data_IF_536784325966
#
_entry.id   IF_536784325966
#
_cell.length_a   1.000
_cell.length_b   1.000
_cell.length_c   1.000
_cell.angle_alpha   90.00
_cell.angle_beta   90.00
_cell.angle_gamma   90.00
#
_symmetry.space_group_name_H-M   'P 1'
#
loop_
_entity.id
_entity.type
_entity.pdbx_description
1 polymer ?
#
# COMPACT_ATOMS: atom_id res chain seq x y z
N UNK A 1 -56.36 -6.63 -25.49
CA UNK A 1 -55.62 -6.92 -26.35
C UNK A 1 -53.93 -7.88 -26.25
N UNK A 2 -54.01 -8.86 -25.33
CA UNK A 2 -52.93 -9.69 -26.00
C UNK A 2 -51.97 -9.47 -26.79
N UNK A 3 -50.61 -9.25 -26.45
CA UNK A 3 -49.32 -9.94 -27.16
C UNK A 3 -48.44 -10.19 -26.59
N UNK A 4 -47.77 -11.32 -25.57
CA UNK A 4 -46.59 -12.13 -25.59
C UNK A 4 -46.17 -13.18 -26.63
N UNK A 5 -45.03 -14.00 -26.36
CA UNK A 5 -43.93 -13.24 -26.68
C UNK A 5 -43.29 -14.48 -27.73
N UNK A 6 -42.27 -13.75 -28.60
CA UNK A 6 -41.57 -14.28 -29.50
C UNK A 6 -40.09 -15.15 -28.87
N UNK A 7 -40.51 -16.45 -28.57
CA UNK A 7 -38.90 -17.34 -27.99
C UNK A 7 -38.45 -17.95 -29.32
N UNK A 8 -37.25 -17.59 -29.54
CA UNK A 8 -36.22 -18.23 -30.64
C UNK A 8 -35.03 -18.79 -29.76
N UNK A 9 -34.94 -20.85 -30.13
CA UNK A 9 -34.43 -21.78 -29.86
C UNK A 9 -33.34 -21.57 -29.85
N UNK A 10 -32.17 -22.25 -28.93
CA UNK A 10 -30.72 -22.42 -29.45
C UNK A 10 -30.50 -23.73 -30.23
N UNK A 11 -29.24 -23.53 -30.77
CA UNK A 11 -28.49 -25.05 -31.83
C UNK A 11 -27.52 -25.24 -31.27
N UNK A 12 -26.88 -25.87 -31.01
CA UNK A 12 -25.20 -25.78 -30.56
C UNK A 12 -24.58 -27.02 -31.77
N UNK A 13 -23.50 -26.41 -32.31
CA UNK A 13 -22.86 -27.06 -33.36
C UNK A 13 -21.96 -28.28 -32.57
N UNK A 14 -22.02 -29.21 -32.32
CA UNK A 14 -20.95 -29.88 -32.26
C UNK A 14 -20.39 -30.87 -33.37
N UNK A 15 -18.61 -30.22 -33.65
CA UNK A 15 -18.66 -31.33 -34.96
C UNK A 15 -16.85 -31.99 -34.11
N UNK A 16 -16.58 -33.35 -34.17
CA UNK A 16 -16.33 -34.41 -34.00
C UNK A 16 -14.85 -34.83 -33.70
N UNK A 17 -14.20 -35.30 -33.00
CA UNK A 17 -12.79 -35.82 -33.30
C UNK A 17 -13.03 -36.99 -34.06
N UNK A 18 -11.76 -36.80 -34.53
CA UNK A 18 -10.96 -38.24 -35.35
C UNK A 18 -9.82 -38.50 -35.31
N UNK A 19 -9.75 -39.90 -34.20
CA UNK A 19 -8.69 -40.71 -34.25
C UNK A 19 -7.71 -41.28 -35.23
N UNK A 20 -6.97 -41.75 -35.65
CA UNK A 20 -6.24 -43.09 -36.35
C UNK A 20 -4.66 -43.18 -35.52
N UNK A 21 -4.79 -44.17 -35.63
CA UNK A 21 -3.65 -44.88 -34.35
C UNK A 21 -1.99 -45.22 -35.58
N UNK A 22 -1.03 -46.42 -35.13
CA UNK A 22 0.42 -45.68 -34.85
C UNK A 22 1.35 -46.47 -35.78
N UNK A 23 2.43 -45.96 -35.29
CA UNK A 23 3.81 -46.54 -35.31
C UNK A 23 4.46 -47.18 -36.69
N UNK A 24 5.88 -47.61 -36.38
CA UNK A 24 6.62 -47.78 -35.70
C UNK A 24 8.22 -47.14 -35.60
N UNK A 25 8.65 -46.86 -34.58
CA UNK A 25 9.45 -47.72 -33.92
C UNK A 25 10.96 -48.30 -34.05
N UNK A 26 12.24 -47.59 -34.40
CA UNK A 26 13.47 -48.43 -34.84
C UNK A 26 14.15 -48.27 -33.44
N UNK A 27 14.78 -49.59 -32.63
CA UNK A 27 15.56 -49.88 -31.62
C UNK A 27 16.86 -49.58 -32.19
N UNK A 28 18.10 -49.07 -31.67
CA UNK A 28 19.29 -49.24 -31.49
C UNK A 28 20.09 -48.25 -31.05
N UNK A 29 20.76 -48.19 -28.96
CA UNK A 29 21.44 -49.21 -28.33
C UNK A 29 21.83 -48.61 -27.55
N UNK A 30 21.92 -49.25 -26.40
CA UNK A 30 22.38 -49.03 -24.90
C UNK A 30 23.87 -49.41 -25.02
N UNK A 31 24.67 -48.32 -24.69
CA UNK A 31 26.24 -48.98 -24.52
C UNK A 31 26.38 -47.84 -22.99
N UNK A 32 27.19 -48.20 -21.82
CA UNK A 32 28.00 -47.36 -21.01
C UNK A 32 28.67 -48.71 -20.13
N UNK A 33 29.36 -47.89 -19.40
CA UNK A 33 30.47 -47.18 -19.49
C UNK A 33 32.12 -47.43 -19.27
N UNK A 34 33.29 -46.24 -19.12
CA UNK A 34 33.99 -46.73 -18.87
C UNK A 34 34.99 -45.84 -18.79
N UNK A 35 35.81 -46.15 -17.60
CA UNK A 35 36.15 -45.07 -16.23
C UNK A 35 37.11 -44.07 -16.72
N UNK A 36 37.41 -43.12 -15.36
CA UNK A 36 38.19 -42.31 -15.00
C UNK A 36 39.39 -43.41 -14.71
N UNK A 37 40.67 -42.44 -14.59
CA UNK A 37 41.73 -42.66 -13.89
C UNK A 37 42.04 -41.40 -13.08
N UNK A 38 42.34 -41.67 -11.79
CA UNK A 38 42.77 -40.52 -10.67
C UNK A 38 44.48 -41.08 -10.47
N UNK A 39 45.24 -39.94 -10.67
CA UNK A 39 46.42 -39.52 -9.07
C UNK A 39 46.90 -38.98 -9.71
N UNK A 40 47.88 -38.07 -8.57
CA UNK A 40 48.55 -38.28 -7.72
C UNK A 40 48.91 -37.11 -6.74
N UNK A 41 48.81 -37.65 -5.29
CA UNK A 41 49.18 -36.73 -4.35
C UNK A 41 50.22 -36.94 -4.37
N UNK A 42 51.46 -35.61 -3.71
CA UNK A 42 52.68 -35.40 -3.04
C UNK A 42 52.75 -35.07 -1.86
N UNK A 43 53.65 -36.10 -1.08
CA UNK A 43 53.71 -35.20 0.43
C UNK A 43 54.97 -35.16 0.81
N UNK A 44 55.60 -34.36 1.55
CA UNK A 44 56.67 -34.63 2.04
C UNK A 44 56.68 -33.50 3.62
N UNK A 45 57.74 -34.31 4.49
CA UNK A 45 57.67 -33.79 5.86
C UNK A 45 59.30 -34.47 6.43
N UNK A 46 59.80 -33.85 7.20
CA UNK A 46 59.66 -32.37 8.31
C UNK A 46 61.41 -31.85 8.42
N UNK A 47 61.36 -31.26 9.71
CA UNK A 47 61.48 -30.40 10.54
C UNK A 47 63.56 -29.96 9.68
N UNK A 48 64.16 -28.99 11.21
CA UNK A 48 64.19 -29.19 12.41
C UNK A 48 64.13 -27.90 13.29
N UNK A 49 63.81 -27.89 14.39
CA UNK A 49 63.17 -26.96 15.37
C UNK A 49 65.01 -26.30 15.82
N UNK A 50 64.71 -24.95 16.13
CA UNK A 50 65.50 -24.43 17.06
C UNK A 50 65.22 -23.19 17.98
N UNK A 51 65.05 -23.52 19.22
CA UNK A 51 65.53 -22.67 20.46
C UNK A 51 65.09 -21.30 21.07
N UNK A 52 64.01 -21.54 22.31
CA UNK A 52 64.10 -20.70 22.51
C UNK A 52 64.37 -19.53 23.64
N UNK A 53 64.57 -18.38 23.51
CA UNK A 53 65.13 -17.66 24.45
C UNK A 53 64.63 -15.91 24.34
N UNK A 54 63.81 -15.08 25.40
CA UNK A 54 63.25 -14.80 26.59
C UNK A 54 62.43 -13.58 25.94
N UNK A 55 61.13 -13.47 27.04
CA UNK A 55 60.13 -12.75 27.33
C UNK A 55 60.94 -11.23 26.83
N UNK A 56 60.12 -10.23 26.30
CA UNK A 56 60.07 -8.63 25.71
C UNK A 56 59.01 -8.44 26.34
N UNK A 57 58.75 -7.28 27.05
CA UNK A 57 57.31 -7.12 27.47
C UNK A 57 55.82 -6.41 27.17
N UNK A 58 54.96 -6.95 27.04
CA UNK A 58 53.43 -6.03 26.71
C UNK A 58 53.55 -4.96 26.13
N UNK A 59 52.76 -4.48 24.66
CA UNK A 59 52.42 -3.52 24.62
C UNK A 59 51.20 -3.49 24.78
N UNK A 60 50.76 -2.01 25.41
CA UNK A 60 49.57 -1.81 25.92
C UNK A 60 48.67 -2.01 24.81
N UNK A 61 47.62 -2.37 24.67
CA UNK A 61 46.68 -2.44 23.79
C UNK A 61 46.25 -1.16 23.31
N UNK A 62 46.60 -1.02 21.59
CA UNK A 62 45.52 -0.04 21.43
C UNK A 62 44.07 0.05 21.75
N UNK A 63 43.23 1.26 22.21
CA UNK A 63 42.13 1.22 22.23
C UNK A 63 41.58 0.78 21.02
N UNK A 64 40.76 -0.13 21.34
CA UNK A 64 39.59 -0.42 20.48
C UNK A 64 39.11 0.10 19.69
N UNK A 65 39.30 0.31 17.93
CA UNK A 65 39.00 1.29 17.11
C UNK A 65 37.26 0.16 17.16
N UNK A 66 36.58 1.35 17.08
CA UNK A 66 34.89 1.19 17.63
C UNK A 66 34.68 1.13 15.70
N UNK A 67 34.23 -0.62 16.06
CA UNK A 67 33.81 -0.86 14.17
C UNK A 67 32.90 0.31 13.73
N UNK A 68 33.82 0.45 12.72
CA UNK A 68 33.43 1.31 11.47
C UNK A 68 31.72 1.24 11.40
N UNK A 69 30.46 2.05 11.76
CA UNK A 69 29.03 1.49 11.56
C UNK A 69 29.30 2.01 9.99
N UNK A 70 29.58 1.08 9.08
CA UNK A 70 29.09 1.31 7.57
C UNK A 70 27.60 1.46 7.36
N UNK A 71 27.44 2.90 6.91
CA UNK A 71 25.70 3.28 6.23
C UNK A 71 25.35 2.14 5.94
N UNK A 72 24.14 1.56 6.32
CA UNK A 72 23.15 0.41 5.87
C UNK A 72 23.32 0.41 4.59
N UNK A 73 23.07 -0.98 3.95
CA UNK A 73 23.28 -1.03 2.12
C UNK A 73 22.42 -0.14 2.21
N UNK A 74 22.77 0.50 0.68
CA UNK A 74 21.78 1.43 0.39
C UNK A 74 21.34 0.18 -1.12
N UNK A 75 19.99 0.26 -0.90
CA UNK A 75 19.18 -0.90 -1.93
C UNK A 75 19.22 -0.36 -3.24
N UNK A 76 20.24 -0.69 -3.76
CA UNK A 76 20.41 -0.17 -5.49
C UNK A 76 19.71 -0.79 -6.16
N UNK A 77 18.59 -2.16 -5.85
CA UNK A 77 17.71 -2.33 -6.85
C UNK A 77 16.40 -1.49 -6.88
N UNK A 78 16.80 -0.45 -6.12
CA UNK A 78 15.34 0.77 -5.86
C UNK A 78 15.87 2.01 -6.73
N UNK A 79 16.78 2.20 -7.35
CA UNK A 79 17.44 2.95 -8.30
C UNK A 79 16.54 2.81 -9.11
N UNK A 80 15.95 4.21 -9.93
CA UNK A 80 15.30 4.45 -10.93
C UNK A 80 13.89 3.92 -10.91
N UNK A 81 13.24 3.37 -9.78
CA UNK A 81 12.19 3.15 -9.38
C UNK A 81 10.96 4.06 -9.25
N UNK A 82 9.93 4.04 -10.23
CA UNK A 82 8.91 4.77 -10.23
C UNK A 82 8.01 5.01 -9.10
N UNK A 83 8.15 3.99 -8.10
CA UNK A 83 7.31 3.60 -6.80
C UNK A 83 6.69 4.92 -6.23
N UNK A 84 5.88 5.18 -6.00
CA UNK A 84 5.85 6.35 -4.87
C UNK A 84 6.22 5.86 -3.42
N UNK A 85 7.08 7.08 -2.96
CA UNK A 85 7.79 7.01 -1.43
C UNK A 85 6.13 7.40 -0.67
N UNK A 86 6.69 6.25 0.46
CA UNK A 86 5.27 6.89 1.49
C UNK A 86 6.06 7.89 2.51
N UNK A 87 5.24 8.55 2.71
CA UNK A 87 5.86 9.45 4.06
C UNK A 87 5.94 8.43 5.06
N UNK A 88 6.97 9.10 6.04
CA UNK A 88 7.51 8.75 7.00
C UNK A 88 6.28 9.15 8.03
N UNK A 89 5.94 9.82 8.03
CA UNK A 89 4.77 10.03 9.26
C UNK A 89 2.68 9.50 9.26
N UNK A 90 3.05 8.45 7.70
CA UNK A 90 1.49 8.01 7.18
C UNK A 90 0.95 7.36 8.09
N UNK A 91 -0.22 7.91 8.66
CA UNK A 91 -0.89 6.78 9.87
C UNK A 91 -0.86 5.59 9.32
N UNK A 92 -1.36 4.69 10.33
CA UNK A 92 -1.24 3.55 9.86
C UNK A 92 -2.88 2.99 9.86
N UNK A 93 -3.88 4.10 10.70
CA UNK A 93 -5.18 3.64 10.92
C UNK A 93 -6.18 3.82 9.63
N UNK A 94 -6.64 2.52 9.49
CA UNK A 94 -7.34 2.10 8.83
C UNK A 94 -6.45 1.22 7.57
N UNK A 95 -5.38 1.21 7.46
CA UNK A 95 -4.62 0.02 6.75
C UNK A 95 -5.09 -1.20 7.27
N UNK A 96 -5.53 -1.99 6.09
CA UNK A 96 -5.51 -3.55 6.44
C UNK A 96 -4.47 -4.27 5.85
N UNK A 97 -3.67 -5.39 6.64
CA UNK A 97 -2.72 -5.60 6.40
C UNK A 97 -2.78 -7.57 6.30
N UNK A 98 -2.63 -7.78 5.53
CA UNK A 98 -2.70 -9.46 5.01
C UNK A 98 -1.02 -9.83 5.44
N UNK A 99 -0.76 -11.00 6.23
CA UNK A 99 0.63 -11.65 6.62
C UNK A 99 0.31 -12.86 6.49
N UNK A 100 1.76 -13.73 6.07
CA UNK A 100 1.99 -15.27 5.47
C UNK A 100 0.36 -16.33 6.34
N UNK A 101 0.60 -16.05 7.57
CA UNK A 101 -1.02 -16.27 8.03
C UNK A 101 -2.52 -16.27 7.33
N UNK A 102 -2.82 -15.32 6.25
CA UNK A 102 -3.51 -14.93 5.92
C UNK A 102 -3.68 -15.40 4.07
N UNK A 103 -2.83 -16.55 3.96
CA UNK A 103 -2.52 -17.02 2.57
C UNK A 103 -2.61 -18.62 2.80
N UNK A 104 -3.06 -19.29 1.65
CA UNK A 104 -2.40 -20.47 1.59
C UNK A 104 -1.40 -20.43 0.17
N UNK A 105 -0.10 -20.97 0.17
CA UNK A 105 0.73 -21.00 -0.70
C UNK A 105 1.07 -22.82 -1.06
N UNK A 106 1.38 -22.75 -2.57
CA UNK A 106 1.56 -23.62 -2.83
C UNK A 106 2.74 -23.32 -4.02
N UNK A 107 3.85 -24.19 -4.14
CA UNK A 107 4.66 -23.93 -5.78
C UNK A 107 4.65 -25.38 -6.48
N UNK A 108 3.77 -25.04 -7.21
CA UNK A 108 3.51 -26.02 -8.72
C UNK A 108 4.77 -26.13 -9.43
N UNK A 109 4.35 -27.08 -10.67
CA UNK A 109 5.82 -27.22 -11.54
C UNK A 109 5.34 -26.17 -12.68
N UNK A 110 4.58 -25.30 -12.94
CA UNK A 110 4.18 -24.27 -13.75
C UNK A 110 4.07 -23.26 -12.94
N UNK A 111 3.11 -22.80 -12.31
CA UNK A 111 2.93 -21.82 -10.87
C UNK A 111 3.31 -21.96 -9.52
N UNK A 112 3.93 -20.50 -8.49
CA UNK A 112 3.91 -20.57 -7.59
C UNK A 112 2.81 -19.53 -7.38
N UNK A 113 1.75 -20.50 -6.10
CA UNK A 113 0.76 -19.71 -5.78
C UNK A 113 0.07 -19.30 -4.99
N UNK A 114 -0.45 -17.85 -4.24
CA UNK A 114 -0.73 -17.27 -3.07
C UNK A 114 -1.94 -17.06 -2.96
N UNK A 115 -3.04 -17.52 -2.20
CA UNK A 115 -4.38 -17.84 -2.60
C UNK A 115 -5.50 -16.79 -0.70
N UNK A 116 -5.17 -15.87 -0.64
CA UNK A 116 -5.93 -15.24 0.82
C UNK A 116 -7.41 -15.73 0.27
N UNK A 117 -8.44 -16.67 0.90
CA UNK A 117 -10.07 -15.96 1.10
C UNK A 117 -10.68 -15.85 1.81
N UNK A 118 -9.69 -15.59 3.24
CA UNK A 118 -10.63 -15.54 4.81
C UNK A 118 -10.45 -13.97 4.80
N UNK A 119 -9.75 -12.63 4.21
CA UNK A 119 -9.64 -11.58 4.26
C UNK A 119 -11.26 -10.71 4.26
N UNK A 120 -11.32 -9.85 5.39
CA UNK A 120 -12.67 -9.01 5.58
C UNK A 120 -12.24 -7.96 5.04
N UNK A 121 -12.68 -7.06 4.13
CA UNK A 121 -12.65 -5.36 4.36
C UNK A 121 -14.07 -4.94 5.44
N UNK A 122 -13.85 -4.28 6.67
CA UNK A 122 -14.61 -3.80 8.00
C UNK A 122 -15.13 -2.71 7.15
N UNK A 123 -14.98 -1.76 6.10
CA UNK A 123 -15.32 -0.49 5.40
C UNK A 123 -15.37 -0.26 3.79
N UNK A 124 -16.44 0.38 3.53
CA UNK A 124 -16.32 0.54 1.79
C UNK A 124 -15.31 1.37 1.64
N UNK A 125 -15.05 1.55 0.65
CA UNK A 125 -14.41 2.84 -0.03
C UNK A 125 -12.97 2.58 -0.52
N UNK A 126 -12.03 3.45 -0.94
CA UNK A 126 -10.91 3.28 -2.42
C UNK A 126 -9.73 2.71 -1.62
N UNK A 127 -9.09 1.78 -1.70
CA UNK A 127 -7.78 1.57 -1.27
C UNK A 127 -6.66 1.57 -2.54
N UNK A 128 -5.30 1.46 -2.27
CA UNK A 128 -4.49 1.36 -2.62
C UNK A 128 -4.10 -0.25 -2.59
N UNK A 129 -3.70 -1.23 -3.70
CA UNK A 129 -2.87 -2.33 -2.98
C UNK A 129 -1.45 -2.02 -2.97
N UNK A 130 -0.77 -2.47 -1.63
CA UNK A 130 0.28 -2.31 -1.60
C UNK A 130 0.79 -4.01 -1.53
N UNK A 131 2.08 -4.22 -1.96
CA UNK A 131 2.47 -5.33 -1.97
C UNK A 131 3.88 -5.48 -1.33
N UNK A 132 4.15 -6.00 -0.29
CA UNK A 132 5.78 -5.96 0.38
C UNK A 132 6.25 -7.19 0.20
N UNK A 133 7.41 -7.55 -0.43
CA UNK A 133 8.06 -8.52 -1.16
C UNK A 133 9.88 -8.84 -0.79
N UNK A 134 10.41 -9.99 -1.00
CA UNK A 134 11.74 -9.97 -1.26
C UNK A 134 12.20 -10.69 -2.29
N UNK A 135 13.02 -10.33 -3.31
CA UNK A 135 13.18 -11.02 -4.30
C UNK A 135 14.64 -11.32 -5.13
N UNK A 136 15.05 -12.51 -4.66
CA UNK A 136 17.08 -12.54 -5.13
C UNK A 136 16.73 -13.35 -6.21
N UNK A 137 16.35 -12.35 -7.04
CA UNK A 137 16.83 -12.53 -8.63
C UNK A 137 16.35 -11.28 -9.61
N UNK A 138 17.06 -10.93 -10.59
CA UNK A 138 17.09 -9.86 -11.39
C UNK A 138 15.36 -9.04 -11.57
N UNK A 139 14.78 -10.11 -11.42
CA UNK A 139 13.13 -9.57 -12.21
C UNK A 139 12.24 -11.08 -12.34
N UNK A 140 11.16 -10.96 -11.53
CA UNK A 140 10.17 -12.20 -11.50
C UNK A 140 8.47 -11.71 -12.08
N UNK A 141 7.95 -12.00 -13.35
CA UNK A 141 6.72 -11.47 -13.74
C UNK A 141 5.56 -12.50 -12.74
N UNK A 142 4.90 -11.42 -12.48
CA UNK A 142 3.64 -11.52 -11.65
C UNK A 142 1.98 -11.34 -12.45
N UNK A 143 1.02 -12.39 -11.74
CA UNK A 143 -0.36 -12.04 -12.22
C UNK A 143 -1.13 -11.68 -10.65
N UNK A 144 -1.56 -10.64 -10.79
CA UNK A 144 -2.32 -10.56 -9.16
C UNK A 144 -3.74 -10.14 -9.52
N UNK A 145 -4.90 -10.83 -8.91
CA UNK A 145 -6.07 -10.07 -8.66
C UNK A 145 -6.75 -10.05 -7.50
N UNK A 146 -7.47 -8.77 -7.08
CA UNK A 146 -8.21 -9.01 -5.98
C UNK A 146 -9.51 -7.74 -6.66
N UNK A 147 -10.65 -8.25 -6.16
CA UNK A 147 -11.80 -7.44 -6.58
C UNK A 147 -11.63 -7.71 -8.00
N UNK A 148 -11.82 -5.99 -8.58
CA UNK A 148 -11.84 -5.68 -10.02
C UNK A 148 -10.49 -5.44 -10.31
N UNK A 149 -8.93 -5.54 -9.72
CA UNK A 149 -7.87 -5.34 -9.73
C UNK A 149 -7.46 -6.56 -10.46
N UNK A 150 -6.83 -6.26 -11.44
CA UNK A 150 -6.56 -7.39 -12.61
C UNK A 150 -4.56 -7.04 -13.22
N UNK A 151 -3.47 -7.02 -12.25
CA UNK A 151 -2.53 -7.06 -12.38
C UNK A 151 -1.97 -7.89 -12.98
N UNK A 152 -0.36 -7.53 -14.68
CA UNK A 152 0.71 -8.04 -14.78
C UNK A 152 1.17 -7.23 -14.59
N UNK A 153 2.55 -7.56 -13.54
CA UNK A 153 3.87 -6.63 -13.27
C UNK A 153 4.89 -7.89 -13.42
N UNK A 154 6.18 -7.13 -13.71
CA UNK A 154 7.54 -7.27 -13.39
C UNK A 154 7.67 -6.80 -11.78
N UNK A 155 8.17 -7.42 -10.81
CA UNK A 155 8.91 -7.34 -9.85
C UNK A 155 10.49 -7.54 -10.27
N UNK A 156 10.95 -6.17 -10.01
CA UNK A 156 12.39 -5.79 -9.75
C UNK A 156 13.43 -6.67 -8.64
N UNK A 157 14.45 -6.92 -8.71
CA UNK A 157 15.47 -7.29 -7.36
C UNK A 157 14.73 -6.43 -6.11
N UNK A 158 14.76 -7.27 -4.48
CA UNK A 158 14.66 -6.76 -3.50
C UNK A 158 15.66 -7.64 -2.52
N UNK A 159 16.60 -7.19 -2.47
CA UNK A 159 17.45 -7.97 -1.14
C UNK A 159 16.86 -7.85 0.37
N UNK A 160 16.15 -6.77 0.65
CA UNK A 160 15.72 -6.54 1.87
C UNK A 160 13.77 -6.58 1.35
N UNK A 161 13.31 -6.28 2.30
CA UNK A 161 11.65 -6.19 2.11
C UNK A 161 11.18 -4.59 1.42
N UNK A 162 10.80 -4.78 0.15
CA UNK A 162 10.39 -4.01 -0.91
C UNK A 162 8.92 -3.47 -1.06
N UNK A 163 8.27 -2.74 -0.74
CA UNK A 163 6.97 -1.96 -1.21
C UNK A 163 6.95 -1.95 -2.25
N UNK A 164 5.55 -2.06 -2.97
CA UNK A 164 5.10 -1.80 -4.50
C UNK A 164 3.84 -1.79 -4.60
N UNK A 165 3.53 -0.83 -5.19
CA UNK A 165 1.91 -0.83 -5.72
C UNK A 165 1.07 -1.05 -6.94
N UNK A 166 0.32 -1.99 -6.35
CA UNK A 166 -0.50 -3.03 -7.44
C UNK A 166 -1.51 -2.13 -8.50
N UNK A 167 -2.28 -1.21 -7.97
CA UNK A 167 -3.13 -0.23 -8.08
C UNK A 167 -4.08 0.02 -6.98
N UNK A 168 -5.54 0.55 -7.63
CA UNK A 168 -6.49 0.96 -6.82
C UNK A 168 -7.56 -0.03 -6.98
N UNK A 169 -8.42 -0.51 -5.80
CA UNK A 169 -9.48 -1.06 -5.75
C UNK A 169 -10.81 -0.30 -5.39
N UNK A 170 -11.92 -0.30 -5.66
CA UNK A 170 -13.00 -0.17 -4.45
C UNK A 170 -13.73 -0.82 -3.82
N UNK A 171 -13.81 -0.93 -2.14
CA UNK A 171 -14.57 -2.07 -2.09
C UNK A 171 -16.13 -1.65 -1.73
N UNK A 172 -17.22 -2.29 -2.34
CA UNK A 172 -18.72 -1.49 -2.57
C UNK A 172 -19.25 -1.81 -1.00
N UNK A 173 -19.03 -2.77 -0.38
CA UNK A 173 -19.31 -3.19 1.03
C UNK A 173 -18.78 -3.65 1.93
N UNK A 174 -18.62 -4.13 2.93
CA UNK A 174 -17.73 -4.93 3.81
C UNK A 174 -18.56 -6.04 3.45
N UNK A 175 -17.13 -7.14 3.72
CA UNK A 175 -17.14 -8.08 3.09
C UNK A 175 -16.34 -9.41 3.05
N UNK A 176 -15.96 -10.07 1.91
CA UNK A 176 -15.23 -11.09 2.04
C UNK A 176 -14.31 -10.63 0.83
N UNK A 177 -13.02 -10.41 0.67
CA UNK A 177 -12.48 -9.83 -0.54
C UNK A 177 -11.12 -10.73 -0.84
N UNK A 178 -11.15 -11.85 -1.37
CA UNK A 178 -10.09 -12.78 -1.74
C UNK A 178 -9.23 -12.25 -2.68
N UNK A 179 -8.02 -12.50 -2.54
CA UNK A 179 -6.83 -12.23 -4.23
C UNK A 179 -6.44 -13.62 -4.03
N UNK A 180 -6.04 -13.58 -5.67
CA UNK A 180 -4.79 -14.50 -5.68
C UNK A 180 -3.92 -14.04 -6.43
N UNK A 181 -2.25 -14.30 -6.20
CA UNK A 181 -1.20 -13.57 -6.93
C UNK A 181 -0.77 -15.07 -7.56
N UNK A 182 -0.02 -15.31 -8.52
CA UNK A 182 0.35 -16.11 -9.66
C UNK A 182 2.48 -15.56 -10.09
N UNK A 183 2.59 -16.14 -9.49
CA UNK A 183 4.53 -16.28 -10.38
C UNK A 183 5.08 -17.29 -11.23
N UNK A 184 5.78 -17.42 -12.02
CA UNK A 184 6.28 -18.56 -11.71
C UNK A 184 7.68 -19.05 -11.20
N UNK A 185 7.43 -20.51 -11.00
CA UNK A 185 7.71 -21.49 -9.35
C UNK A 185 9.13 -20.74 -9.43
N UNK A 186 9.71 -20.34 -8.20
CA UNK A 186 11.24 -19.64 -7.65
C UNK A 186 11.36 -20.95 -6.72
N UNK A 187 12.91 -21.41 -6.98
CA UNK A 187 13.53 -22.24 -5.94
C UNK A 187 13.89 -21.86 -4.58
N UNK A 188 13.61 -22.41 -3.55
CA UNK A 188 13.38 -22.41 -2.01
C UNK A 188 13.39 -21.09 -1.75
N UNK A 189 12.92 -20.00 -1.47
CA UNK A 189 12.86 -18.38 -1.04
C UNK A 189 13.58 -17.37 -1.73
N UNK A 190 13.90 -17.80 -3.25
CA UNK A 190 13.80 -17.06 -4.09
C UNK A 190 12.80 -15.80 -4.67
N UNK A 191 11.33 -15.86 -4.30
CA UNK A 191 10.51 -15.21 -3.86
C UNK A 191 9.83 -15.40 -2.62
N UNK A 192 9.51 -14.00 -1.74
CA UNK A 192 8.73 -13.96 -0.51
C UNK A 192 8.05 -13.29 -0.58
N UNK A 193 6.46 -13.23 -0.36
CA UNK A 193 5.33 -12.45 -0.18
C UNK A 193 5.36 -12.29 1.37
N UNK A 194 5.88 -11.15 1.63
CA UNK A 194 5.69 -10.65 3.10
C UNK A 194 4.09 -10.07 3.89
N UNK A 195 3.78 -9.38 2.86
CA UNK A 195 2.89 -8.68 3.25
C UNK A 195 1.76 -8.14 1.99
N UNK A 196 0.37 -8.13 2.02
CA UNK A 196 -0.94 -7.64 0.70
C UNK A 196 -1.31 -6.49 2.08
N UNK A 197 -1.34 -4.78 1.89
CA UNK A 197 -2.17 -4.45 2.48
C UNK A 197 -2.69 -3.27 1.20
N UNK A 198 -3.74 -3.34 2.27
CA UNK A 198 -5.03 -2.52 1.59
C UNK A 198 -4.69 -1.01 2.12
N UNK A 199 -3.97 -0.33 1.82
CA UNK A 199 -3.84 1.40 2.18
C UNK A 199 -5.51 2.23 1.73
N UNK A 200 -5.61 3.35 2.61
CA UNK A 200 -6.63 4.39 2.10
C UNK A 200 -6.45 4.79 1.29
N UNK A 201 -6.76 5.73 0.30
CA UNK A 201 -6.99 6.57 -0.87
C UNK A 201 -8.36 7.53 -0.88
N UNK A 202 -8.00 8.39 -1.38
CA UNK A 202 -9.34 9.32 -1.60
C UNK A 202 -10.52 8.38 -3.13
N UNK A 203 -11.44 8.76 -2.69
CA UNK A 203 -12.42 8.28 -3.69
C UNK A 203 -12.41 9.45 -5.17
N UNK A 204 -12.25 10.81 -4.70
CA UNK A 204 -12.22 11.64 -5.80
C UNK A 204 -10.60 11.78 -6.46
N UNK A 205 -10.56 13.20 -6.51
CA UNK A 205 -9.21 13.44 -7.74
C UNK A 205 -8.26 14.65 -6.24
N UNK A 206 -7.08 14.17 -6.84
CA UNK A 206 -6.38 15.24 -6.55
C UNK A 206 -6.84 16.83 -6.28
N UNK A 207 -6.89 17.63 -5.58
CA UNK A 207 -7.31 19.09 -5.82
C UNK A 207 -6.55 20.04 -6.31
N UNK A 208 -6.62 20.74 -6.77
CA UNK A 208 -5.76 21.66 -7.40
C UNK A 208 -6.13 22.99 -7.33
N UNK A 209 -5.09 23.87 -7.05
CA UNK A 209 -5.43 25.27 -6.92
C UNK A 209 -5.86 25.92 -7.87
N UNK A 210 -7.34 26.89 -7.61
CA UNK A 210 -7.68 27.49 -8.93
C UNK A 210 -7.27 29.27 -9.34
N UNK A 211 -7.61 29.27 -10.66
CA UNK A 211 -7.10 30.78 -11.21
C UNK A 211 -6.91 31.99 -10.33
N UNK A 212 -8.07 31.64 -9.50
CA UNK A 212 -7.94 33.12 -8.53
C UNK A 212 -7.33 32.31 -7.30
N UNK A 213 -6.43 31.50 -7.18
CA UNK A 213 -5.42 31.07 -6.37
C UNK A 213 -6.56 30.19 -5.14
N UNK A 214 -7.71 29.98 -5.01
CA UNK A 214 -8.32 29.03 -4.20
C UNK A 214 -8.21 27.92 -4.35
N UNK A 215 -8.50 27.44 -3.10
CA UNK A 215 -8.69 25.75 -3.16
C UNK A 215 -9.78 25.04 -2.23
N UNK A 216 -10.04 24.20 -3.04
CA UNK A 216 -11.28 23.23 -2.30
C UNK A 216 -11.14 21.99 -2.37
N UNK A 217 -10.74 21.88 -1.02
CA UNK A 217 -10.62 19.99 -0.41
C UNK A 217 -11.92 19.95 -0.18
N UNK A 218 -12.46 18.88 -0.95
CA UNK A 218 -14.15 18.03 -0.93
C UNK A 218 -14.21 16.89 0.06
N UNK A 219 -14.58 16.36 0.66
CA UNK A 219 -15.23 15.04 1.35
C UNK A 219 -14.36 13.94 0.04
N UNK A 220 -14.83 13.93 -0.85
CA UNK A 220 -14.92 12.62 -1.47
C UNK A 220 -13.16 12.47 -1.62
N UNK A 221 -12.18 13.67 -1.86
CA UNK A 221 -10.84 14.11 -2.17
C UNK A 221 -10.21 13.43 -0.82
N UNK A 222 -10.82 13.51 -0.14
CA UNK A 222 -9.89 12.93 1.28
C UNK A 222 -9.28 11.61 1.56
N UNK A 223 -8.04 11.22 2.07
CA UNK A 223 -8.13 10.03 2.59
C UNK A 223 -8.34 10.02 4.38
N UNK A 224 -9.14 8.85 4.45
CA UNK A 224 -9.71 8.61 5.64
C UNK A 224 -9.03 7.71 6.18
N UNK A 225 -8.44 8.16 7.54
CA UNK A 225 -7.36 7.08 8.24
C UNK A 225 -8.05 6.77 9.38
N UNK A 226 -9.36 6.09 9.10
CA UNK A 226 -10.06 5.41 9.82
C UNK A 226 -10.59 3.92 10.01
N UNK A 227 -11.12 3.45 10.98
CA UNK A 227 -11.96 2.23 11.10
C UNK A 227 -13.77 2.50 10.17
N UNK A 228 -14.10 3.67 11.04
CA UNK A 228 -15.92 3.84 10.47
C UNK A 228 -15.76 5.07 9.60
N UNK A 229 -14.92 5.95 9.96
CA UNK A 229 -15.05 7.35 9.33
C UNK A 229 -15.06 6.80 7.81
N UNK A 230 -15.98 7.62 6.88
CA UNK A 230 -15.90 7.39 5.19
C UNK A 230 -16.34 8.76 4.86
N UNK A 231 -16.05 8.92 3.13
CA UNK A 231 -16.95 9.40 2.33
C UNK A 231 -18.19 8.73 2.35
N UNK A 232 -19.29 9.94 2.04
CA UNK A 232 -20.62 9.40 1.95
C UNK A 232 -21.39 10.06 0.41
N UNK A 233 -21.38 9.16 0.03
CA UNK A 233 -21.06 9.98 -1.32
C UNK A 233 -22.47 10.28 -2.21
N UNK A 234 -23.59 9.85 -1.46
CA UNK A 234 -25.46 10.30 -1.14
C UNK A 234 -25.66 11.68 -1.58
N UNK A 235 -25.86 12.40 -2.95
CA UNK A 235 -25.64 13.93 -2.52
C UNK A 235 -26.54 14.76 -1.70
N UNK A 236 -27.53 14.27 -0.96
CA UNK A 236 -27.69 15.00 0.39
C UNK A 236 -27.01 14.83 1.48
N UNK A 237 -25.86 13.64 1.36
CA UNK A 237 -24.89 13.98 2.37
C UNK A 237 -23.67 14.48 1.66
N UNK A 238 -22.83 13.87 1.02
CA UNK A 238 -21.77 14.25 0.74
C UNK A 238 -20.82 14.87 1.31
N UNK A 239 -20.61 14.08 2.48
CA UNK A 239 -19.59 14.80 3.46
C UNK A 239 -18.75 13.11 4.06
N UNK A 240 -17.66 13.56 4.62
CA UNK A 240 -16.98 12.63 5.80
C UNK A 240 -18.02 12.26 7.05
N UNK A 241 -19.05 11.18 7.03
CA UNK A 241 -19.94 11.06 7.64
C UNK A 241 -19.29 9.55 8.85
N UNK A 242 -20.23 9.18 9.88
CA UNK A 242 -19.35 8.30 11.04
C UNK A 242 -18.35 8.54 11.37
N UNK A 243 -18.05 9.47 11.94
CA UNK A 243 -16.57 9.99 12.42
C UNK A 243 -16.93 9.70 14.35
N UNK A 244 -16.93 8.56 14.39
CA UNK A 244 -17.06 8.11 15.80
C UNK A 244 -15.95 7.86 16.37
N UNK A 245 -14.73 7.80 16.24
CA UNK A 245 -13.68 7.65 17.27
C UNK A 245 -12.66 9.19 16.85
N UNK A 246 -12.27 9.62 18.04
CA UNK A 246 -10.92 10.26 17.71
C UNK A 246 -9.75 9.68 17.23
N UNK A 247 -9.66 8.69 17.65
CA UNK A 247 -8.73 7.92 16.31
C UNK A 247 -8.58 8.45 15.21
N UNK A 248 -9.45 8.64 14.43
CA UNK A 248 -9.72 8.47 13.14
C UNK A 248 -9.39 9.84 12.49
N UNK A 249 -8.74 9.82 11.93
CA UNK A 249 -7.82 11.28 10.90
C UNK A 249 -8.73 11.64 9.51
N UNK A 250 -9.07 12.78 8.89
CA UNK A 250 -9.19 13.26 7.30
C UNK A 250 -7.81 13.97 6.73
N UNK A 251 -6.85 13.72 5.71
CA UNK A 251 -5.94 13.89 5.33
C UNK A 251 -6.85 14.45 3.87
N UNK A 252 -6.05 15.68 3.23
CA UNK A 252 -6.21 15.64 2.38
C UNK A 252 -4.40 16.04 1.24
N UNK A 253 -4.49 15.60 0.34
CA UNK A 253 -3.27 15.96 -0.91
C UNK A 253 -3.88 16.26 -1.94
N UNK A 254 -3.40 17.75 -2.03
CA UNK A 254 -3.29 18.88 -3.14
C UNK A 254 -2.51 19.44 -3.80
N UNK A 255 -2.24 19.81 -4.57
CA UNK A 255 -1.34 20.71 -5.58
C UNK A 255 -1.99 22.19 -5.50
N UNK A 256 -0.26 23.20 -5.36
CA UNK A 256 -0.38 24.39 -4.86
C UNK A 256 0.73 25.37 -6.09
N UNK A 257 0.22 25.99 -6.85
CA UNK A 257 1.21 26.67 -8.44
C UNK A 257 1.39 27.87 -7.90
N UNK A 258 0.85 28.54 -6.49
CA UNK A 258 1.00 30.16 -5.92
C UNK A 258 1.50 29.56 -4.57
N UNK A 259 2.38 29.78 -4.15
CA UNK A 259 2.41 29.85 -2.68
C UNK A 259 2.00 31.20 -2.07
N UNK A 260 1.54 31.36 -0.35
CA UNK A 260 0.98 32.52 0.10
C UNK A 260 0.18 32.19 1.55
N UNK A 261 -0.35 33.04 1.42
CA UNK A 261 -1.41 33.18 2.81
C UNK A 261 -2.56 32.77 2.75
N UNK A 262 -3.00 31.80 3.25
CA UNK A 262 -4.72 31.29 3.02
C UNK A 262 -5.42 31.58 4.39
N UNK A 263 -7.01 32.50 4.20
CA UNK A 263 -7.90 31.90 5.25
C UNK A 263 -8.23 30.53 5.03
N UNK A 264 -8.59 30.02 6.06
CA UNK A 264 -9.40 28.31 6.27
C UNK A 264 -10.35 28.32 6.96
N UNK A 265 -11.62 27.62 6.13
CA UNK A 265 -12.80 27.92 6.22
C UNK A 265 -13.28 26.30 6.31
N UNK A 266 -13.73 25.84 7.48
CA UNK A 266 -14.76 24.40 7.44
C UNK A 266 -15.61 24.32 7.11
N UNK A 267 -16.65 24.10 6.25
CA UNK A 267 -18.21 23.29 6.31
C UNK A 267 -18.23 22.52 6.97
N UNK A 268 -18.85 22.29 7.99
CA UNK A 268 -18.95 21.19 9.04
C UNK A 268 -20.46 20.79 9.25
N UNK A 269 -20.75 19.60 9.66
CA UNK A 269 -22.18 19.19 10.58
C UNK A 269 -22.13 19.16 11.90
N UNK A 270 -22.74 18.85 12.93
CA UNK A 270 -22.64 18.22 14.03
C UNK A 270 -24.38 18.54 14.48
N UNK A 271 -24.92 17.70 14.73
CA UNK A 271 -26.17 17.46 15.66
C UNK A 271 -26.38 16.40 16.40
N UNK A 272 -27.35 16.89 17.28
CA UNK A 272 -27.93 15.81 18.53
C UNK A 272 -27.15 15.81 20.01
N UNK A 273 -26.54 17.21 19.96
CA UNK A 273 -26.37 17.44 20.83
C UNK A 273 -24.80 16.61 20.94
N UNK A 274 -23.84 16.49 19.83
CA UNK A 274 -22.87 16.10 19.56
C UNK A 274 -21.37 16.92 19.20
N UNK A 275 -22.16 18.30 19.77
CA UNK A 275 -21.36 19.61 19.64
C UNK A 275 -20.36 20.12 21.10
N UNK A 276 -19.30 20.59 20.59
CA UNK A 276 -18.23 20.60 22.16
C UNK A 276 -17.17 19.82 21.44
N UNK A 277 -16.88 18.98 20.56
CA UNK A 277 -15.41 18.13 20.38
C UNK A 277 -14.84 19.51 19.99
N UNK A 278 -13.18 19.28 20.08
CA UNK A 278 -12.40 20.32 20.17
C UNK A 278 -11.45 19.37 18.78
N UNK A 279 -11.31 19.85 17.45
CA UNK A 279 -10.78 19.00 16.59
C UNK A 279 -9.40 20.42 16.20
N UNK A 280 -8.58 19.73 15.44
CA UNK A 280 -7.26 20.22 14.64
C UNK A 280 -7.25 20.51 13.40
N UNK A 281 -6.85 21.36 13.01
CA UNK A 281 -6.79 21.57 11.73
C UNK A 281 -5.01 21.67 11.28
N UNK A 282 -4.45 20.63 10.36
CA UNK A 282 -2.50 20.92 10.67
C UNK A 282 -1.84 20.51 9.11
N UNK A 283 -1.40 22.10 8.91
CA UNK A 283 -0.89 22.25 7.87
C UNK A 283 1.03 22.04 7.72
N UNK A 284 1.48 21.27 7.44
CA UNK A 284 3.00 21.63 8.04
C UNK A 284 3.38 21.55 9.59
N UNK A 285 4.49 22.70 10.21
CA UNK A 285 4.40 23.03 11.16
C UNK A 285 3.03 23.77 11.90
N UNK A 286 2.07 24.40 11.55
CA UNK A 286 1.04 25.31 11.62
C UNK A 286 0.14 24.35 12.00
N UNK A 287 -0.60 24.91 13.20
CA UNK A 287 -1.93 23.75 13.92
C UNK A 287 -3.01 25.33 14.07
N UNK A 288 -3.94 25.02 13.88
CA UNK A 288 -5.36 26.10 13.78
C UNK A 288 -6.28 25.02 14.75
N UNK A 289 -7.29 25.50 15.59
CA UNK A 289 -8.47 24.47 16.19
C UNK A 289 -9.40 25.13 16.11
N UNK A 290 -10.27 24.67 16.62
CA UNK A 290 -11.86 24.26 16.42
C UNK A 290 -12.85 23.53 17.50
N UNK A 291 -13.90 24.02 17.93
CA UNK A 291 -14.98 23.55 18.69
C UNK A 291 -16.29 23.18 17.73
N UNK A 292 -16.05 22.03 17.66
CA UNK A 292 -17.49 21.71 16.77
C UNK A 292 -18.81 22.26 17.63
N UNK A 293 -19.66 23.37 16.54
CA UNK A 293 -20.57 23.67 16.90
C UNK A 293 -21.90 23.03 16.31
N UNK A 294 -23.36 23.03 17.19
CA UNK A 294 -24.33 22.57 16.96
C UNK A 294 -24.90 23.40 15.78
N UNK A 295 -25.10 22.33 15.15
CA UNK A 295 -25.74 22.90 12.89
C UNK A 295 -26.60 22.49 13.06
N UNK A 296 -27.75 22.18 14.32
CA UNK A 296 -29.59 21.41 14.32
C UNK A 296 -28.85 20.07 13.63
N UNK A 297 -28.20 19.46 12.71
CA UNK A 297 -27.81 18.63 12.53
C UNK A 297 -27.04 17.75 11.33
N UNK A 298 -26.87 16.80 11.12
CA UNK A 298 -25.27 16.50 10.69
C UNK A 298 -25.03 16.88 9.26
N UNK A 299 -26.24 16.60 8.65
CA UNK A 299 -26.38 17.17 7.01
C UNK A 299 -26.98 18.50 6.91
N UNK A 300 -26.69 19.71 8.20
CA UNK A 300 -27.24 20.95 8.40
C UNK A 300 -25.41 21.72 8.45
N UNK A 301 -24.76 22.33 6.87
CA UNK A 301 -23.82 22.90 7.46
C UNK A 301 -23.75 23.96 8.06
N UNK A 302 -22.60 24.33 8.27
CA UNK A 302 -22.50 25.55 8.99
C UNK A 302 -20.69 25.95 8.48
N UNK A 303 -20.21 26.92 8.65
CA UNK A 303 -19.32 27.14 7.50
C UNK A 303 -18.38 27.96 9.07
N UNK A 304 -17.35 27.64 9.53
CA UNK A 304 -16.35 28.06 10.62
C UNK A 304 -14.82 28.64 10.12
N UNK A 305 -14.76 29.80 10.33
CA UNK A 305 -12.98 30.24 10.08
C UNK A 305 -12.57 30.16 10.55
N UNK A 306 -11.38 29.07 10.67
CA UNK A 306 -9.97 28.98 12.02
C UNK A 306 -9.05 30.02 11.93
N UNK A 307 -9.25 30.87 11.26
CA UNK A 307 -7.56 31.67 10.99
C UNK A 307 -6.94 31.79 9.52
N UNK A 308 -5.84 31.67 9.51
CA UNK A 308 -4.59 31.93 8.30
C UNK A 308 -3.83 30.65 8.53
N UNK A 309 -3.30 29.65 7.59
CA UNK A 309 -1.86 29.23 7.32
C UNK A 309 -1.41 29.96 6.00
N UNK A 310 0.00 29.23 5.83
CA UNK A 310 1.14 29.93 5.13
C UNK A 310 1.32 29.06 4.50
N UNK A 311 1.25 28.84 3.30
CA UNK A 311 1.77 27.65 2.14
C UNK A 311 2.93 28.16 1.48
N UNK A 312 4.67 27.61 2.10
CA UNK A 312 5.68 28.58 1.64
C UNK A 312 6.25 27.89 0.28
N UNK A 313 5.69 26.65 -0.36
CA UNK A 313 5.94 26.11 -1.53
C UNK A 313 5.15 25.53 -2.42
N UNK A 314 5.48 25.56 -4.18
CA UNK A 314 4.55 25.22 -4.90
C UNK A 314 4.70 23.62 -4.83
N UNK A 315 3.87 22.98 -5.22
CA UNK A 315 3.95 21.76 -5.60
C UNK A 315 2.91 21.06 -4.27
N UNK A 316 2.99 19.77 -4.59
CA UNK A 316 1.99 18.98 -3.51
C UNK A 316 2.21 19.25 -2.18
N UNK A 317 0.92 19.30 -1.47
CA UNK A 317 1.09 20.01 -0.03
C UNK A 317 -0.04 18.47 0.42
N UNK A 318 0.00 18.78 1.73
CA UNK A 318 -0.77 18.32 2.94
C UNK A 318 -1.65 18.73 3.60
N UNK A 319 -3.10 18.38 4.70
CA UNK A 319 -4.05 19.09 5.25
C UNK A 319 -4.68 18.13 5.86
N UNK A 320 -4.55 18.17 6.86
CA UNK A 320 -5.00 17.38 8.03
C UNK A 320 -6.27 17.77 8.94
N UNK A 321 -7.14 16.89 9.52
CA UNK A 321 -7.95 17.41 10.51
C UNK A 321 -8.07 16.31 11.08
N UNK A 322 -7.86 16.54 12.63
CA UNK A 322 -7.69 15.16 13.39
C UNK A 322 -8.35 16.13 14.90
N UNK A 323 -8.99 14.94 15.16
CA UNK A 323 -9.50 15.22 16.76
C UNK A 323 -8.51 15.23 17.46
N UNK A 324 -9.01 15.92 18.52
CA UNK A 324 -8.39 16.23 20.26
C UNK A 324 -9.12 15.00 21.16
N UNK A 325 -10.44 15.71 21.35
CA UNK A 325 -11.37 14.93 21.87
C UNK A 325 -12.90 15.02 21.10
N UNK A 326 -13.16 13.68 21.82
CA UNK A 326 -15.20 13.66 21.10
C UNK A 326 -15.82 13.95 22.41
N UNK A 327 -16.58 14.59 22.41
CA UNK A 327 -17.54 14.57 23.71
C UNK A 327 -18.34 13.63 23.44
N UNK A 328 -18.87 13.42 22.70
CA UNK A 328 -20.22 12.48 22.73
C UNK A 328 -20.14 11.12 21.69
N UNK A 329 -21.16 11.12 21.06
CA UNK A 329 -21.18 9.62 20.20
C UNK A 329 -20.64 10.49 18.61
N UNK A 330 -20.41 11.04 18.32
CA UNK A 330 -19.51 11.31 17.05
C UNK A 330 -18.58 12.60 17.23
N UNK A 331 -18.04 13.51 16.60
CA UNK A 331 -17.00 14.08 16.61
C UNK A 331 -17.84 15.40 15.82
N UNK A 332 -17.68 15.23 14.49
CA UNK A 332 -18.17 15.79 13.01
C UNK A 332 -18.66 15.25 11.95
N UNK A 333 -19.48 15.92 10.81
CA UNK A 333 -19.36 15.50 9.96
C UNK A 333 -18.18 16.78 8.76
N UNK A 334 -17.95 16.37 7.77
CA UNK A 334 -17.21 17.16 7.19
C UNK A 334 -17.10 17.22 6.06
N UNK A 335 -18.25 18.21 5.49
CA UNK A 335 -18.05 18.58 4.02
C UNK A 335 -17.11 18.85 2.68
N UNK A 336 -16.49 20.04 3.13
CA UNK A 336 -15.32 20.37 2.93
C UNK A 336 -14.03 21.17 3.57
N UNK A 337 -13.13 21.62 3.00
CA UNK A 337 -12.22 23.13 3.63
C UNK A 337 -12.33 23.71 2.73
N UNK A 338 -12.29 24.96 2.66
CA UNK A 338 -12.01 25.86 1.47
C UNK A 338 -10.55 26.88 2.08
N UNK A 339 -9.20 27.00 1.24
CA UNK A 339 -8.38 27.74 1.69
C UNK A 339 -8.67 29.22 0.71
N UNK A 340 -8.87 30.09 0.81
CA UNK A 340 -9.13 31.17 -0.06
C UNK A 340 -7.79 31.99 0.13
N UNK A 341 -7.26 32.29 -0.99
CA UNK A 341 -5.42 33.91 -0.46
C UNK A 341 -6.21 35.09 0.25
N UNK A 342 -5.37 35.15 1.25
CA UNK A 342 -4.97 36.56 1.28
C UNK A 342 -4.47 37.48 0.59
N UNK A 343 -5.09 38.90 0.57
CA UNK A 343 -4.79 39.33 -1.06
C UNK A 343 -3.22 40.39 -0.57
#
# INVERSE_FOLDING_TARGET
MIRKPLSVLLLPLALSLSSCGPKPEVQATQEAPAAKPEAKKTEEKPAPVAAVAPSAPAIPEAPAMANPQFPQAVDIGGFGSDEPLEPKDMPSRGIITMGPESWEHSNGAHWETYTGTKFKAKRWGRYKVRLTYSLNRAALGMQFRMGDLVVKKSLSNASTPRKTYLGEIYVAQPGDLPFALLTPPTDNGGFVLHEVALIPTCEGETPKQAEDGSITLSAKDAITWSENMRYEPKPEKNCLGYWTSEEDLAEWEFQVTKPGRYKVTVSHGCGGGNHGSEVELKHADQTLKFTTQDTGGFQNWKEVSLGEIEIKATGKQRLRIDPVNKVKSAVLDVQKVVLTPVG
#
